data_IF_382429338696
#
_entry.id   IF_382429338696
#
_cell.length_a   1.000
_cell.length_b   1.000
_cell.length_c   1.000
_cell.angle_alpha   90.00
_cell.angle_beta   90.00
_cell.angle_gamma   90.00
#
_symmetry.space_group_name_H-M   'P 1'
#
loop_
_entity.id
_entity.type
_entity.pdbx_description
1 polymer ?
#
# COMPACT_ATOMS: atom_id res chain seq x y z
N UNK A 1 46.06 7.25 6.47
CA UNK A 1 46.28 7.69 4.92
C UNK A 1 44.64 8.57 4.51
N UNK A 2 44.63 9.76 4.99
CA UNK A 2 43.12 10.35 4.44
C UNK A 2 43.17 11.06 3.27
N UNK A 3 42.78 10.68 2.47
CA UNK A 3 42.87 11.29 1.12
C UNK A 3 41.68 11.59 0.54
N UNK A 4 41.34 12.88 1.05
CA UNK A 4 39.46 13.39 0.92
C UNK A 4 39.58 14.37 -0.58
N UNK A 5 38.59 13.44 -1.42
CA UNK A 5 38.87 14.49 -2.93
C UNK A 5 37.70 15.07 -2.55
N UNK A 6 38.17 16.50 -2.61
CA UNK A 6 37.38 17.97 -2.90
C UNK A 6 37.33 18.01 -3.91
N UNK A 7 36.11 18.07 -4.98
CA UNK A 7 35.77 18.47 -6.00
C UNK A 7 35.30 20.12 -6.47
N UNK A 8 35.92 21.11 -6.94
CA UNK A 8 35.32 22.47 -6.50
C UNK A 8 33.93 22.46 -7.14
N UNK A 9 33.29 23.46 -6.03
CA UNK A 9 31.49 23.49 -6.66
C UNK A 9 31.53 24.99 -7.67
N UNK A 10 30.91 24.55 -8.39
CA UNK A 10 30.67 25.58 -9.49
C UNK A 10 30.98 25.11 -11.09
N UNK A 11 31.86 24.70 -11.16
CA UNK A 11 32.09 24.35 -12.99
C UNK A 11 31.79 22.40 -13.16
N UNK A 12 31.40 21.90 -12.26
CA UNK A 12 30.94 20.30 -12.46
C UNK A 12 29.72 20.00 -13.11
N UNK A 13 28.94 21.11 -12.06
CA UNK A 13 27.35 20.96 -12.63
C UNK A 13 27.07 21.02 -14.13
N UNK A 14 27.82 21.95 -14.67
CA UNK A 14 27.27 22.70 -15.66
C UNK A 14 27.53 21.39 -17.04
N UNK A 15 28.85 20.50 -16.90
CA UNK A 15 29.44 19.99 -17.42
C UNK A 15 28.83 18.60 -17.45
N UNK A 16 28.27 18.40 -16.19
CA UNK A 16 27.40 17.09 -16.37
C UNK A 16 26.03 16.88 -16.53
N UNK A 17 25.12 18.41 -16.24
CA UNK A 17 23.88 18.76 -17.28
C UNK A 17 23.89 18.75 -18.24
N UNK A 18 25.63 19.42 -18.85
CA UNK A 18 25.46 19.28 -20.82
C UNK A 18 25.50 17.78 -21.17
N UNK A 19 25.94 16.83 -20.50
CA UNK A 19 26.56 15.78 -20.69
C UNK A 19 25.09 14.86 -20.95
N UNK A 20 24.11 14.82 -19.52
CA UNK A 20 23.54 14.38 -19.54
C UNK A 20 22.12 14.52 -20.47
N UNK A 21 21.82 16.00 -20.77
CA UNK A 21 21.39 16.46 -21.65
C UNK A 21 21.42 16.07 -23.46
N UNK A 22 23.24 15.94 -23.60
CA UNK A 22 23.34 15.66 -24.73
C UNK A 22 23.10 13.69 -24.78
N UNK A 23 23.65 12.76 -24.03
CA UNK A 23 23.30 11.49 -23.95
C UNK A 23 21.75 11.41 -24.20
N UNK A 24 20.72 12.04 -23.58
CA UNK A 24 18.96 11.60 -23.68
C UNK A 24 18.76 12.33 -24.58
N UNK A 25 19.16 13.35 -25.20
CA UNK A 25 18.67 14.31 -26.57
C UNK A 25 19.37 12.91 -27.87
N UNK A 26 20.09 12.73 -27.64
CA UNK A 26 20.99 11.22 -28.57
C UNK A 26 20.53 9.69 -28.81
N UNK A 27 20.02 9.71 -27.72
CA UNK A 27 18.93 8.32 -27.61
C UNK A 27 18.02 7.69 -28.70
N UNK A 28 17.64 6.99 -28.96
CA UNK A 28 17.24 6.42 -30.18
C UNK A 28 15.79 6.23 -29.85
N UNK A 29 15.87 6.24 -28.24
CA UNK A 29 14.35 6.16 -27.47
C UNK A 29 13.08 7.34 -27.66
N UNK A 30 13.91 8.47 -28.07
CA UNK A 30 12.99 9.78 -28.35
C UNK A 30 12.88 9.99 -29.62
N UNK A 31 13.47 8.82 -30.85
CA UNK A 31 12.62 9.02 -32.06
C UNK A 31 11.85 8.39 -32.30
N UNK A 32 10.51 7.24 -31.52
CA UNK A 32 9.26 6.95 -31.92
C UNK A 32 8.50 7.46 -31.13
N UNK A 33 7.60 8.69 -31.48
CA UNK A 33 6.47 9.09 -30.70
C UNK A 33 5.71 8.32 -30.00
N UNK A 34 5.70 8.04 -28.71
CA UNK A 34 4.72 6.90 -28.04
C UNK A 34 3.03 7.62 -28.39
N UNK A 35 2.82 8.47 -28.39
CA UNK A 35 1.84 9.68 -27.70
C UNK A 35 1.03 10.99 -29.09
N UNK A 36 -0.01 10.72 -29.42
CA UNK A 36 -0.13 11.71 -30.17
C UNK A 36 -1.35 12.85 -29.27
N UNK A 37 -0.79 13.52 -28.48
CA UNK A 37 -1.73 14.52 -27.59
C UNK A 37 -0.73 15.62 -28.52
N UNK A 38 -1.91 16.20 -28.78
CA UNK A 38 -2.29 17.45 -29.49
C UNK A 38 -1.46 18.63 -28.81
N UNK A 39 -0.33 19.17 -29.44
CA UNK A 39 0.31 20.48 -28.76
C UNK A 39 0.01 21.50 -28.56
N UNK A 40 -1.34 21.50 -28.75
CA UNK A 40 -2.07 23.12 -28.68
C UNK A 40 -2.29 23.39 -27.25
N UNK A 41 -3.19 22.23 -26.32
CA UNK A 41 -4.03 22.55 -25.36
C UNK A 41 -3.17 22.62 -23.58
N UNK A 42 -2.35 22.41 -23.78
CA UNK A 42 -1.64 22.38 -22.40
C UNK A 42 -1.06 23.70 -21.75
N UNK A 43 -1.70 25.23 -22.37
CA UNK A 43 -1.26 26.10 -21.72
C UNK A 43 -1.89 26.11 -20.63
N UNK A 44 -1.71 25.76 -19.33
CA UNK A 44 -1.99 26.19 -18.13
C UNK A 44 -1.81 25.21 -16.89
N UNK A 45 -0.79 25.98 -16.66
CA UNK A 45 -0.40 25.98 -15.30
C UNK A 45 0.01 24.70 -14.36
N UNK A 46 0.53 23.94 -14.84
CA UNK A 46 1.03 22.78 -14.39
C UNK A 46 2.61 22.74 -14.75
N UNK A 47 3.69 23.18 -14.23
CA UNK A 47 5.13 23.09 -14.17
C UNK A 47 5.61 21.88 -13.73
N UNK A 48 5.22 20.35 -13.53
CA UNK A 48 5.90 19.35 -12.74
C UNK A 48 5.60 18.30 -13.80
N UNK A 49 5.68 18.13 -15.06
CA UNK A 49 5.68 17.08 -16.07
C UNK A 49 7.00 17.09 -15.78
N UNK A 50 8.06 15.90 -15.44
CA UNK A 50 9.54 15.57 -15.74
C UNK A 50 9.61 15.46 -17.42
N UNK A 51 8.88 14.53 -18.17
CA UNK A 51 8.73 14.23 -19.56
C UNK A 51 8.56 15.94 -20.44
N UNK A 52 7.92 16.14 -19.73
CA UNK A 52 7.01 18.38 -20.59
C UNK A 52 8.51 18.80 -20.53
N UNK A 53 9.23 18.55 -19.43
CA UNK A 53 10.58 19.53 -19.08
C UNK A 53 11.90 19.30 -19.61
N UNK A 54 11.76 18.53 -20.40
CA UNK A 54 13.00 17.65 -21.18
C UNK A 54 12.50 18.15 -22.55
N UNK A 55 11.33 19.05 -23.15
CA UNK A 55 10.93 18.83 -24.45
C UNK A 55 10.71 20.67 -24.40
N UNK A 56 10.61 21.58 -23.23
CA UNK A 56 10.78 22.39 -23.30
C UNK A 56 11.71 23.62 -23.06
N UNK A 57 13.08 22.92 -23.20
CA UNK A 57 14.01 23.75 -23.40
C UNK A 57 14.67 24.41 -22.09
N UNK A 58 13.89 24.34 -21.17
CA UNK A 58 14.54 25.71 -19.94
C UNK A 58 14.01 24.94 -18.44
N UNK A 59 15.66 25.22 -18.15
CA UNK A 59 15.97 24.63 -16.52
C UNK A 59 15.58 23.29 -15.91
N UNK A 60 16.61 22.15 -15.90
CA UNK A 60 16.93 21.09 -14.95
C UNK A 60 16.15 21.59 -13.76
N UNK A 61 15.02 21.29 -13.54
CA UNK A 61 14.31 21.18 -12.07
C UNK A 61 14.91 19.98 -11.29
N UNK A 62 15.89 19.95 -10.57
CA UNK A 62 16.23 19.02 -9.48
C UNK A 62 15.38 18.40 -8.66
N UNK A 63 14.47 17.28 -9.02
CA UNK A 63 13.50 17.30 -7.94
C UNK A 63 14.20 16.45 -6.48
N UNK A 64 13.94 17.09 -5.74
CA UNK A 64 14.15 15.81 -4.20
C UNK A 64 13.02 15.17 -3.82
N UNK A 65 12.97 13.95 -3.88
CA UNK A 65 11.87 13.20 -2.84
C UNK A 65 12.48 11.99 -2.16
N UNK A 66 12.43 11.53 -1.23
CA UNK A 66 12.23 10.14 -0.88
C UNK A 66 11.39 9.63 -0.30
N UNK A 67 11.57 7.92 -1.05
CA UNK A 67 10.67 7.10 -0.96
C UNK A 67 10.76 5.71 -0.23
N UNK A 68 10.26 5.42 0.45
CA UNK A 68 10.48 3.85 0.64
C UNK A 68 9.07 3.09 1.11
N UNK A 69 9.62 1.84 0.42
CA UNK A 69 8.29 0.60 0.29
C UNK A 69 8.93 -0.45 1.47
N UNK A 70 8.35 0.06 2.89
CA UNK A 70 8.87 -1.20 3.74
C UNK A 70 8.50 -2.58 3.81
N UNK A 71 7.29 -2.80 2.73
CA UNK A 71 6.52 -4.15 2.89
C UNK A 71 6.70 -4.80 1.77
N UNK A 72 6.49 -6.30 2.03
CA UNK A 72 7.53 -7.13 1.46
C UNK A 72 6.59 -7.69 0.78
N UNK A 73 6.10 -7.56 -0.64
CA UNK A 73 5.68 -7.97 -1.73
C UNK A 73 5.96 -9.74 -2.52
N UNK A 74 4.73 -10.11 -2.04
CA UNK A 74 4.89 -11.63 -2.03
C UNK A 74 3.96 -11.89 -3.37
N UNK A 75 4.22 -11.99 -4.31
CA UNK A 75 3.39 -11.78 -5.78
C UNK A 75 3.00 -13.00 -6.75
N UNK A 76 2.08 -13.76 -6.68
CA UNK A 76 1.80 -14.91 -7.72
C UNK A 76 0.89 -15.55 -7.91
N UNK A 77 0.52 -16.55 -8.39
CA UNK A 77 -0.48 -17.42 -8.05
C UNK A 77 -0.27 -18.33 -7.19
N UNK A 78 -0.93 -19.18 -6.25
CA UNK A 78 -1.07 -20.11 -5.30
C UNK A 78 0.01 -19.64 -4.02
N UNK A 79 0.24 -18.53 -4.23
CA UNK A 79 1.14 -17.77 -3.13
C UNK A 79 0.57 -17.91 -1.87
N UNK A 80 -0.22 -18.20 -1.69
CA UNK A 80 -1.10 -18.10 -0.48
C UNK A 80 -0.21 -19.61 0.39
N UNK A 81 -0.14 -20.39 -0.59
CA UNK A 81 0.24 -21.83 0.31
C UNK A 81 2.04 -21.43 0.80
N UNK A 82 2.16 -20.12 1.27
CA UNK A 82 3.84 -20.17 1.74
C UNK A 82 3.39 -19.11 3.04
N UNK A 83 2.28 -18.66 3.54
CA UNK A 83 1.76 -18.27 4.52
C UNK A 83 2.31 -18.49 6.09
N UNK A 84 2.31 -19.89 5.93
CA UNK A 84 2.70 -20.79 7.28
C UNK A 84 4.34 -20.22 7.30
N UNK A 85 4.67 -20.35 6.28
CA UNK A 85 6.49 -20.08 6.44
C UNK A 85 6.88 -18.81 7.04
N UNK A 86 5.78 -17.72 6.26
CA UNK A 86 5.73 -16.42 6.11
C UNK A 86 5.69 -16.04 7.90
N UNK A 87 4.34 -16.58 8.18
CA UNK A 87 3.89 -16.38 9.27
C UNK A 87 5.11 -16.68 10.74
N UNK A 88 5.51 -17.76 10.80
CA UNK A 88 6.20 -18.52 11.46
C UNK A 88 7.60 -17.45 11.74
N UNK A 89 8.06 -16.63 11.16
CA UNK A 89 8.95 -15.97 10.90
C UNK A 89 8.65 -14.85 12.31
N UNK A 90 7.41 -14.52 12.64
CA UNK A 90 7.06 -13.45 13.61
C UNK A 90 6.95 -13.73 14.58
N UNK A 91 7.01 -15.22 15.16
CA UNK A 91 6.12 -15.95 16.10
C UNK A 91 5.63 -17.38 15.98
N UNK A 92 4.83 -17.34 17.25
CA UNK A 92 4.27 -18.58 17.31
C UNK A 92 2.61 -18.48 17.26
N UNK A 93 2.53 -17.34 17.75
CA UNK A 93 0.70 -17.22 18.08
C UNK A 93 0.65 -16.00 17.81
N UNK A 94 -0.81 -16.65 16.44
CA UNK A 94 -1.29 -15.37 15.48
C UNK A 94 -2.88 -15.18 15.09
N UNK A 95 -2.78 -13.88 15.58
CA UNK A 95 -4.47 -14.11 15.08
C UNK A 95 -4.57 -13.39 14.04
N UNK A 96 -5.42 -14.28 13.14
CA UNK A 96 -6.06 -14.08 12.03
C UNK A 96 -7.22 -13.53 12.18
N UNK A 97 -7.66 -12.03 11.03
CA UNK A 97 -8.53 -11.52 11.21
C UNK A 97 -9.09 -11.47 9.87
N UNK A 98 -10.19 -11.35 10.19
CA UNK A 98 -11.14 -11.82 8.78
C UNK A 98 -13.26 -11.40 9.13
N UNK A 99 -13.53 -11.21 7.83
CA UNK A 99 -15.12 -11.31 7.71
C UNK A 99 -15.38 -12.29 8.84
N UNK A 100 -16.77 -12.33 8.64
CA UNK A 100 -17.68 -13.78 9.23
C UNK A 100 -17.32 -14.69 8.75
N UNK A 101 -17.42 -15.94 9.31
CA UNK A 101 -16.89 -17.01 8.45
C UNK A 101 -18.26 -17.50 7.73
N UNK A 102 -19.32 -17.13 8.01
CA UNK A 102 -20.66 -17.17 7.27
C UNK A 102 -20.31 -16.44 5.72
N UNK A 103 -19.07 -15.83 5.47
CA UNK A 103 -18.72 -15.26 4.63
C UNK A 103 -18.05 -16.42 2.92
N UNK A 104 -18.55 -16.13 1.98
CA UNK A 104 -18.19 -16.76 0.74
C UNK A 104 -16.65 -17.43 0.63
N UNK A 105 -16.12 -16.42 1.00
CA UNK A 105 -14.45 -16.97 1.63
C UNK A 105 -14.26 -17.65 2.98
N UNK A 106 -15.40 -17.99 3.50
CA UNK A 106 -14.92 -19.40 4.55
C UNK A 106 -14.10 -20.24 4.00
N UNK A 107 -14.27 -20.91 2.89
CA UNK A 107 -13.33 -21.43 2.52
C UNK A 107 -11.94 -21.65 2.43
N UNK A 108 -11.25 -20.32 1.99
CA UNK A 108 -9.88 -19.88 2.33
C UNK A 108 -9.50 -19.64 3.26
N UNK A 109 -10.34 -19.24 4.36
CA UNK A 109 -10.37 -19.42 5.76
C UNK A 109 -9.87 -20.15 6.69
N UNK A 110 -10.28 -21.48 6.43
CA UNK A 110 -10.33 -22.88 7.19
C UNK A 110 -8.87 -23.40 6.19
N UNK A 111 -8.68 -23.31 4.80
CA UNK A 111 -7.65 -23.14 4.57
C UNK A 111 -5.85 -22.66 5.22
N UNK A 112 -6.12 -21.38 5.43
CA UNK A 112 -5.60 -20.46 5.69
C UNK A 112 -4.72 -21.28 7.08
N UNK A 113 -6.29 -21.25 7.94
CA UNK A 113 -5.82 -21.95 9.34
C UNK A 113 -5.32 -23.56 9.69
N UNK A 114 -5.04 -23.98 8.44
CA UNK A 114 -4.30 -25.23 8.14
C UNK A 114 -2.74 -24.89 7.93
N UNK A 115 -2.67 -24.09 6.97
CA UNK A 115 -1.28 -23.70 7.17
C UNK A 115 -0.88 -23.48 7.67
N UNK A 116 -1.27 -22.55 8.46
CA UNK A 116 -0.76 -22.13 9.75
C UNK A 116 -0.58 -22.56 10.58
N UNK A 117 -1.27 -23.69 11.15
CA UNK A 117 -1.42 -24.94 12.13
C UNK A 117 -0.26 -25.84 11.56
N UNK A 118 0.09 -26.42 10.28
CA UNK A 118 1.10 -27.25 9.63
C UNK A 118 2.27 -27.21 10.01
N UNK A 119 2.31 -25.25 9.90
CA UNK A 119 3.63 -24.34 10.07
C UNK A 119 3.97 -24.63 11.57
N UNK A 120 3.01 -25.26 12.36
CA UNK A 120 3.54 -25.22 13.98
C UNK A 120 3.19 -23.89 14.73
N UNK A 121 2.06 -23.00 14.51
CA UNK A 121 1.52 -21.61 14.80
C UNK A 121 0.13 -22.14 15.27
N UNK A 122 0.03 -21.38 16.76
CA UNK A 122 -1.15 -21.06 17.26
C UNK A 122 -2.17 -20.14 16.62
N UNK A 123 -3.21 -20.59 16.29
CA UNK A 123 -4.04 -19.51 15.38
C UNK A 123 -5.59 -19.38 16.10
N UNK A 124 -5.69 -17.65 16.40
CA UNK A 124 -6.45 -17.33 16.91
C UNK A 124 -7.15 -16.87 16.11
N UNK A 125 -9.07 -16.92 15.73
CA UNK A 125 -9.53 -16.11 15.17
C UNK A 125 -10.59 -15.35 15.14
N UNK A 126 -10.19 -14.27 14.79
CA UNK A 126 -11.18 -12.78 14.86
C UNK A 126 -11.95 -12.87 13.56
N UNK A 127 -13.29 -13.13 13.60
CA UNK A 127 -14.18 -13.02 12.16
C UNK A 127 -15.10 -11.72 12.54
N UNK A 128 -14.67 -10.76 13.02
CA UNK A 128 -15.59 -9.76 13.39
C UNK A 128 -15.42 -8.58 12.98
N UNK A 129 -14.14 -8.61 11.59
CA UNK A 129 -14.90 -7.46 10.90
C UNK A 129 -16.17 -7.22 9.53
N UNK A 130 -15.88 -5.98 9.96
CA UNK A 130 -17.98 -5.27 9.18
C UNK A 130 -17.13 -4.63 7.83
N UNK A 131 -17.76 -4.38 7.06
CA UNK A 131 -17.69 -3.36 5.65
C UNK A 131 -17.20 -1.79 6.66
N UNK A 132 -16.31 -0.84 5.75
CA UNK A 132 -15.78 0.18 6.50
C UNK A 132 -15.96 0.13 8.33
N UNK A 133 -14.82 -0.82 8.29
CA UNK A 133 -14.49 -1.21 9.78
C UNK A 133 -14.66 0.17 11.19
N UNK A 134 -15.57 -0.95 12.11
CA UNK A 134 -15.96 0.76 13.22
C UNK A 134 -14.95 0.40 13.96
N UNK A 135 -15.01 1.27 15.44
CA UNK A 135 -14.13 1.14 16.34
C UNK A 135 -14.37 0.06 17.25
N UNK A 136 -15.70 -0.15 17.05
CA UNK A 136 -16.04 -1.28 18.30
C UNK A 136 -15.41 -2.68 17.68
N UNK A 137 -15.61 -2.84 16.29
CA UNK A 137 -14.91 -4.20 15.69
C UNK A 137 -13.39 -3.90 15.93
N UNK A 138 -12.93 -3.19 15.93
CA UNK A 138 -11.14 -3.15 15.93
C UNK A 138 -11.07 -3.22 17.50
N UNK A 139 -12.10 -2.78 18.44
CA UNK A 139 -11.61 -2.80 19.87
C UNK A 139 -11.36 -4.62 20.35
N UNK A 140 -13.04 -4.98 19.83
CA UNK A 140 -13.06 -6.36 20.09
C UNK A 140 -11.76 -7.08 19.47
N UNK A 141 -11.33 -7.32 17.72
CA UNK A 141 -10.40 -7.68 17.91
C UNK A 141 -8.78 -7.24 18.66
N UNK A 142 -8.94 -6.03 19.27
CA UNK A 142 -8.12 -5.69 19.83
C UNK A 142 -7.33 -6.14 21.11
N UNK A 143 -8.86 -6.32 21.66
CA UNK A 143 -8.90 -7.05 22.71
C UNK A 143 -8.52 -8.60 22.67
N UNK A 144 -9.02 -9.27 21.80
CA UNK A 144 -8.61 -10.68 21.79
C UNK A 144 -7.06 -10.95 21.79
N UNK A 145 -6.75 -10.16 20.77
CA UNK A 145 -5.43 -9.89 20.56
C UNK A 145 -4.46 -9.83 21.85
N UNK A 146 -5.00 -8.67 22.52
CA UNK A 146 -4.44 -8.76 24.02
C UNK A 146 -4.37 -10.02 24.84
N UNK A 147 -5.51 -10.33 25.30
CA UNK A 147 -5.96 -11.42 25.95
C UNK A 147 -4.93 -12.91 25.37
N UNK A 148 -4.86 -13.24 24.19
CA UNK A 148 -4.41 -14.11 23.50
C UNK A 148 -2.92 -13.90 23.65
N UNK A 149 -2.61 -12.81 23.75
CA UNK A 149 -1.20 -12.47 24.04
C UNK A 149 -0.33 -12.70 22.20
N UNK A 150 -0.89 -12.36 21.22
CA UNK A 150 -0.62 -12.85 19.89
C UNK A 150 1.12 -12.44 19.65
N UNK A 151 1.69 -12.74 18.83
CA UNK A 151 3.23 -12.35 18.25
C UNK A 151 2.83 -11.80 16.92
N UNK A 152 1.75 -11.72 15.95
CA UNK A 152 1.59 -11.16 14.99
C UNK A 152 0.35 -11.37 14.63
N UNK A 153 -0.09 -10.36 14.16
CA UNK A 153 -1.63 -10.26 12.74
C UNK A 153 -1.93 -10.49 11.68
N UNK A 154 -2.85 -11.09 11.23
CA UNK A 154 -2.60 -12.03 9.73
C UNK A 154 -4.33 -11.05 9.62
N UNK A 155 -4.08 -10.13 8.82
CA UNK A 155 -5.89 -9.92 8.01
C UNK A 155 -5.93 -10.00 6.35
N UNK A 156 -6.74 -11.09 6.39
CA UNK A 156 -7.49 -11.54 4.77
C UNK A 156 -8.58 -11.18 4.45
N UNK A 157 -8.77 -10.51 3.51
CA UNK A 157 -9.91 -10.17 2.89
C UNK A 157 -9.72 -8.60 1.56
N UNK A 158 -10.68 -7.96 1.40
CA UNK A 158 -10.22 -6.45 0.94
C UNK A 158 -9.67 -5.58 2.29
N UNK A 159 -10.06 -4.36 1.94
CA UNK A 159 -9.32 -3.17 2.82
C UNK A 159 -9.56 -3.27 3.58
N UNK A 160 -11.17 -3.68 4.35
CA UNK A 160 -11.81 -3.62 5.65
C UNK A 160 -11.18 -4.50 6.75
N UNK A 161 -11.16 -5.60 6.12
CA UNK A 161 -10.04 -6.88 6.94
C UNK A 161 -8.24 -6.56 6.85
N UNK A 162 -7.89 -5.98 5.99
CA UNK A 162 -6.66 -5.51 6.59
C UNK A 162 -6.50 -3.85 7.25
N UNK A 163 -7.42 -3.11 7.08
CA UNK A 163 -7.39 -2.02 8.04
C UNK A 163 -7.70 -2.24 9.14
N UNK A 164 -8.53 -2.91 9.63
CA UNK A 164 -8.60 -3.55 10.44
C UNK A 164 -7.78 -4.76 11.33
N UNK A 165 -7.01 -5.18 10.76
CA UNK A 165 -6.17 -5.56 11.05
C UNK A 165 -4.77 -5.37 11.71
N UNK A 166 -4.10 -3.82 10.40
CA UNK A 166 -3.21 -3.11 11.07
C UNK A 166 -3.42 -2.68 12.29
N UNK A 167 -4.82 -1.77 12.27
CA UNK A 167 -4.99 -0.96 13.93
C UNK A 167 -4.94 -1.91 14.88
N UNK A 168 -5.24 -3.02 15.17
CA UNK A 168 -4.97 -4.65 16.23
C UNK A 168 -3.90 -4.41 16.55
N UNK A 169 -3.18 -4.34 15.31
CA UNK A 169 -1.62 -4.71 15.38
C UNK A 169 -0.97 -3.67 15.97
N UNK A 170 -1.38 -2.83 15.90
CA UNK A 170 -0.80 -1.26 16.32
C UNK A 170 -1.66 -1.29 18.28
N UNK A 171 -3.02 -1.75 18.32
CA UNK A 171 -3.39 -1.06 19.32
C UNK A 171 -3.40 -2.39 20.82
N UNK A 172 -3.10 -3.40 20.02
CA UNK A 172 -2.86 -4.63 20.86
C UNK A 172 -1.65 -4.13 22.34
N UNK A 173 -0.65 -3.58 21.50
CA UNK A 173 1.01 -3.63 22.32
C UNK A 173 1.00 -1.81 22.97
N UNK A 174 -0.31 -0.92 22.30
CA UNK A 174 -0.07 0.28 22.85
C UNK A 174 -1.30 0.77 24.08
N UNK A 175 -1.20 1.82 24.62
CA UNK A 175 -1.95 2.03 25.65
C UNK A 175 -3.26 2.65 24.69
N UNK A 176 -4.66 2.59 25.21
CA UNK A 176 -5.94 3.14 24.40
C UNK A 176 -6.49 2.23 23.46
N UNK A 177 -7.44 3.06 22.54
CA UNK A 177 -8.08 2.55 21.50
C UNK A 177 -7.13 2.97 20.43
N UNK A 178 -7.89 2.54 19.29
CA UNK A 178 -7.09 2.30 17.83
C UNK A 178 -7.51 4.10 17.44
N UNK A 179 -8.70 4.50 17.94
CA UNK A 179 -9.15 5.59 17.64
C UNK A 179 -8.49 7.11 18.20
N UNK A 180 -7.59 6.54 19.44
CA UNK A 180 -7.31 7.45 19.81
C UNK A 180 -5.70 8.18 19.17
N UNK A 181 -5.31 7.27 18.08
CA UNK A 181 -4.12 7.52 17.32
C UNK A 181 -4.22 8.13 16.35
N UNK A 182 -5.99 8.69 15.84
CA UNK A 182 -5.96 9.49 14.56
C UNK A 182 -5.83 11.15 14.72
N UNK A 183 -5.23 11.57 13.85
CA UNK A 183 -4.78 12.89 13.32
C UNK A 183 -3.65 13.26 14.27
N UNK A 184 -2.26 12.22 14.59
CA UNK A 184 -1.93 12.58 15.15
C UNK A 184 -1.36 12.68 16.62
N UNK A 185 -2.92 12.64 17.42
CA UNK A 185 -3.23 13.29 19.06
C UNK A 185 -2.18 12.07 19.58
N UNK A 186 -2.25 10.92 19.17
CA UNK A 186 -1.16 9.66 19.70
C UNK A 186 -0.49 9.48 19.22
N UNK A 187 0.82 8.88 19.39
CA UNK A 187 1.99 8.31 18.73
C UNK A 187 2.72 6.83 19.18
N UNK A 188 1.69 5.81 18.33
CA UNK A 188 2.08 4.31 18.72
C UNK A 188 3.81 4.65 18.73
N UNK A 189 4.21 3.66 20.05
CA UNK A 189 5.45 3.72 20.29
C UNK A 189 6.22 2.19 19.28
N UNK A 190 5.21 1.45 18.79
CA UNK A 190 5.67 0.22 18.52
C UNK A 190 4.29 -0.87 17.57
N UNK A 191 4.31 -1.80 16.71
CA UNK A 191 3.39 -2.79 16.72
C UNK A 191 3.41 -3.98 16.42
N UNK A 192 3.05 -4.90 16.47
CA UNK A 192 2.81 -6.34 15.88
C UNK A 192 3.25 -6.46 14.55
N UNK A 193 3.86 -6.93 13.99
CA UNK A 193 4.27 -7.57 12.66
C UNK A 193 2.56 -7.75 12.20
N UNK A 194 2.16 -7.01 11.32
CA UNK A 194 0.94 -7.30 9.99
C UNK A 194 1.22 -7.69 8.98
N UNK A 195 0.56 -8.97 8.76
CA UNK A 195 0.87 -9.74 7.36
C UNK A 195 -0.49 -9.61 6.59
N UNK A 196 -0.60 -8.78 5.43
CA UNK A 196 -1.63 -9.12 4.76
C UNK A 196 -1.68 -9.35 3.68
N UNK A 197 -3.47 -9.93 3.50
CA UNK A 197 -3.38 -11.15 2.62
C UNK A 197 -4.89 -10.85 1.96
N UNK A 198 -4.53 -9.40 0.34
CA UNK A 198 -5.39 -8.90 -0.32
C UNK A 198 -6.46 -10.39 -1.03
N UNK A 199 -7.88 -10.15 -1.53
CA UNK A 199 -8.90 -10.66 -1.88
C UNK A 199 -9.45 -10.05 -2.67
N UNK A 200 -9.44 -8.89 -2.88
CA UNK A 200 -9.39 -7.82 -4.10
C UNK A 200 -8.57 -6.93 -4.34
N UNK A 201 -9.03 -6.06 -5.58
CA UNK A 201 -8.02 -4.90 -6.29
C UNK A 201 -8.81 -3.65 -5.86
N UNK A 202 -7.97 -2.95 -5.63
CA UNK A 202 -8.67 -1.43 -5.04
C UNK A 202 -7.77 -0.57 -4.32
N UNK A 203 -8.42 -1.06 -3.28
CA UNK A 203 -7.22 0.21 -1.77
C UNK A 203 -6.51 -0.17 -2.06
N UNK A 204 -5.35 -0.93 -2.27
CA UNK A 204 -3.99 -1.02 -1.88
C UNK A 204 -3.71 -0.96 -0.53
N UNK A 205 -4.38 -1.17 0.42
CA UNK A 205 -4.28 -1.59 1.96
C UNK A 205 -3.07 -2.39 2.48
N UNK A 206 -2.56 -3.54 1.58
CA UNK A 206 -1.46 -4.55 2.14
C UNK A 206 -0.64 -3.93 1.89
N UNK A 207 -0.01 -2.44 1.31
CA UNK A 207 0.84 -1.73 0.97
C UNK A 207 1.09 -0.33 1.78
N UNK A 208 -0.07 -0.09 2.81
CA UNK A 208 0.24 0.93 2.90
C UNK A 208 0.39 1.80 4.70
N UNK A 209 0.74 2.41 4.99
CA UNK A 209 0.79 2.92 6.54
C UNK A 209 -1.00 3.26 6.52
N UNK A 210 -1.88 3.11 6.28
CA UNK A 210 -3.14 3.63 6.82
C UNK A 210 -4.02 2.57 7.13
N UNK A 211 -4.81 3.27 8.17
CA UNK A 211 -6.21 2.50 8.16
C UNK A 211 -7.31 2.91 8.49
N UNK A 212 -8.12 2.87 8.20
CA UNK A 212 -9.37 3.77 7.46
C UNK A 212 -10.28 3.14 8.95
N UNK A 213 -10.83 3.70 9.51
CA UNK A 213 -12.04 3.19 10.59
C UNK A 213 -13.38 4.02 10.61
N UNK A 214 -14.79 3.39 11.26
CA UNK A 214 -15.42 5.12 11.56
C UNK A 214 -15.62 4.92 13.06
N UNK A 215 -15.68 6.15 13.84
CA UNK A 215 -16.72 6.03 14.91
C UNK A 215 -18.20 6.15 15.18
N UNK A 216 -18.52 5.21 15.08
CA UNK A 216 -20.32 4.97 14.98
C UNK A 216 -20.78 5.82 15.85
N UNK A 217 -20.80 6.48 17.34
CA UNK A 217 -20.73 7.34 18.31
C UNK A 217 -21.09 8.68 17.60
N UNK A 218 -20.34 8.91 16.69
CA UNK A 218 -19.96 10.45 15.52
C UNK A 218 -20.14 10.60 14.29
N UNK A 219 -20.64 9.36 13.60
CA UNK A 219 -20.63 8.59 12.57
C UNK A 219 -19.18 9.60 11.99
N UNK A 220 -17.84 9.65 12.52
CA UNK A 220 -16.87 9.96 11.93
C UNK A 220 -16.11 8.83 11.29
N UNK A 221 -16.02 8.66 10.06
CA UNK A 221 -14.76 8.01 9.48
C UNK A 221 -13.77 8.82 8.92
N UNK A 222 -12.27 8.11 9.36
CA UNK A 222 -11.13 8.84 9.74
C UNK A 222 -10.43 7.93 9.74
N UNK A 223 -8.98 7.75 9.26
CA UNK A 223 -7.73 7.11 9.32
C UNK A 223 -6.60 7.18 10.63
N UNK A 224 -5.81 6.30 10.84
CA UNK A 224 -4.65 6.13 11.48
C UNK A 224 -3.81 6.32 10.27
N UNK A 225 -2.23 6.84 10.30
CA UNK A 225 -1.44 7.13 9.42
C UNK A 225 -0.31 7.02 10.53
N UNK A 226 0.42 6.00 10.61
CA UNK A 226 2.04 5.74 11.05
C UNK A 226 2.60 4.66 10.21
N UNK A 227 4.21 5.01 10.05
CA UNK A 227 4.76 4.18 9.37
C UNK A 227 5.21 3.53 9.77
N UNK A 228 4.60 2.73 11.41
CA UNK A 228 4.68 1.61 11.86
C UNK A 228 3.75 0.37 11.52
N UNK A 229 2.64 0.71 11.01
CA UNK A 229 1.52 -0.27 10.78
C UNK A 229 1.52 0.10 9.12
N UNK A 230 2.55 -0.21 8.19
CA UNK A 230 2.40 -1.06 7.17
C UNK A 230 2.90 -2.53 7.35
N UNK A 231 2.34 -3.39 6.85
CA UNK A 231 2.73 -4.58 6.42
C UNK A 231 3.83 -4.89 6.32
N UNK A 232 4.03 -6.15 7.46
CA UNK A 232 5.48 -6.86 7.41
C UNK A 232 5.70 -7.46 5.77
N UNK A 233 4.49 -7.88 5.46
CA UNK A 233 4.22 -8.76 3.98
C UNK A 233 3.09 -8.21 3.70
N UNK A 234 2.88 -8.60 2.51
CA UNK A 234 1.78 -8.44 1.71
C UNK A 234 1.73 -9.45 0.69
N UNK A 235 0.95 -10.37 0.75
CA UNK A 235 0.44 -11.47 0.00
C UNK A 235 -0.81 -11.44 -1.39
N UNK A 236 0.12 -11.03 -2.53
CA UNK A 236 -1.12 -10.40 -3.34
C UNK A 236 -1.19 -12.07 -4.38
N UNK A 237 -1.91 -12.69 -4.39
CA UNK A 237 -2.60 -13.73 -5.03
C UNK A 237 -3.72 -13.97 -6.14
N UNK A 238 -3.57 -13.73 -7.03
CA UNK A 238 -4.45 -13.43 -8.41
C UNK A 238 -5.57 -14.47 -7.94
N UNK A 239 -5.27 -15.62 -7.52
CA UNK A 239 -6.17 -17.17 -7.52
C UNK A 239 -7.56 -16.59 -6.78
N UNK A 240 -6.89 -15.84 -5.05
CA UNK A 240 -7.90 -15.15 -4.69
C UNK A 240 -8.64 -14.19 -4.80
N UNK A 241 -8.58 -13.82 -6.01
CA UNK A 241 -9.25 -12.69 -6.72
C UNK A 241 -10.44 -13.05 -7.77
N UNK A 242 -10.33 -14.44 -8.40
CA UNK A 242 -11.18 -14.69 -9.65
C UNK A 242 -12.65 -15.04 -8.78
N UNK A 243 -13.29 -15.16 -7.49
CA UNK A 243 -14.32 -15.46 -7.41
C UNK A 243 -15.31 -14.14 -7.06
N UNK A 244 -14.34 -13.10 -7.05
CA UNK A 244 -14.70 -11.53 -7.02
C UNK A 244 -16.35 -11.27 -7.54
N UNK A 245 -17.33 -10.65 -7.24
CA UNK A 245 -18.76 -10.30 -7.94
C UNK A 245 -17.94 -9.41 -8.77
N UNK A 246 -18.90 -9.40 -10.43
CA UNK A 246 -18.52 -8.50 -10.86
C UNK A 246 -18.58 -7.04 -10.32
N UNK A 247 -20.04 -6.79 -9.83
CA UNK A 247 -20.16 -5.32 -9.58
C UNK A 247 -19.10 -4.83 -8.31
N UNK A 248 -18.55 -5.95 -7.53
CA UNK A 248 -17.20 -5.70 -6.31
C UNK A 248 -15.94 -5.46 -7.27
N UNK A 249 -15.90 -6.07 -8.39
CA UNK A 249 -14.39 -6.29 -9.21
C UNK A 249 -14.76 -4.51 -10.17
N UNK A 250 -15.69 -4.54 -10.90
CA UNK A 250 -16.17 -2.68 -11.34
C UNK A 250 -15.91 -1.85 -10.14
N UNK A 251 -16.54 -1.63 -9.13
CA UNK A 251 -16.10 -0.75 -7.61
C UNK A 251 -14.70 -0.38 -7.26
N UNK A 252 -13.89 -1.85 -7.14
CA UNK A 252 -12.56 -1.60 -6.53
C UNK A 252 -11.91 -1.41 -7.58
N UNK A 253 -11.71 -1.74 -8.85
CA UNK A 253 -11.33 -1.44 -10.05
C UNK A 253 -10.78 0.34 -10.39
N UNK A 254 -12.65 0.64 -10.30
CA UNK A 254 -12.46 2.22 -10.11
C UNK A 254 -11.74 2.54 -8.75
N UNK A 255 -11.71 2.47 -8.05
CA UNK A 255 -10.66 2.78 -6.61
C UNK A 255 -9.53 2.74 -7.33
N UNK A 256 -8.89 1.62 -7.55
CA UNK A 256 -7.86 1.28 -7.83
C UNK A 256 -7.67 3.24 -9.09
N UNK A 257 -8.14 3.09 -10.32
CA UNK A 257 -8.09 4.29 -10.98
C UNK A 257 -8.13 5.46 -10.51
N UNK A 258 -9.35 5.60 -9.76
CA UNK A 258 -9.36 7.02 -8.51
C UNK A 258 -7.94 7.36 -8.07
N UNK A 259 -7.50 6.53 -7.06
CA UNK A 259 -6.15 6.38 -5.88
C UNK A 259 -4.89 6.59 -7.26
N UNK A 260 -4.77 6.49 -8.12
CA UNK A 260 -3.77 6.28 -8.98
C UNK A 260 -4.18 8.10 -9.84
N UNK A 261 -5.03 8.08 -10.55
CA UNK A 261 -5.43 9.53 -10.46
C UNK A 261 -5.37 10.90 -9.77
N UNK A 262 -5.79 10.25 -8.74
CA UNK A 262 -5.70 11.31 -7.64
C UNK A 262 -3.59 11.85 -7.44
N UNK A 263 -3.46 10.47 -7.37
CA UNK A 263 -1.54 10.50 -7.01
C UNK A 263 -1.16 11.35 -8.38
N UNK A 264 -1.23 10.76 -9.64
CA UNK A 264 -0.98 11.33 -10.73
C UNK A 264 -0.99 13.18 -10.67
N UNK A 265 -2.67 13.67 -9.66
CA UNK A 265 -3.04 15.45 -10.07
C UNK A 265 -2.27 15.81 -8.97
N UNK A 266 -1.81 15.23 -7.96
CA UNK A 266 -1.19 15.42 -6.61
C UNK A 266 -0.28 16.54 -6.42
N UNK A 267 -0.19 18.29 -6.46
CA UNK A 267 0.88 19.12 -6.59
C UNK A 267 2.22 18.53 -5.52
N UNK A 268 2.19 17.74 -4.76
CA UNK A 268 3.15 17.31 -3.46
C UNK A 268 3.68 15.57 -4.56
N UNK A 269 3.23 15.56 -5.86
CA UNK A 269 3.64 14.04 -6.32
C UNK A 269 5.36 14.52 -7.00
N UNK A 270 5.45 13.06 -6.82
CA UNK A 270 7.08 13.00 -7.53
C UNK A 270 7.10 12.47 -9.13
N UNK A 271 8.17 12.51 -9.72
CA UNK A 271 8.39 12.17 -11.44
C UNK A 271 7.77 10.54 -11.07
N UNK A 272 8.59 9.65 -9.67
CA UNK A 272 8.34 8.56 -9.26
C UNK A 272 6.70 7.77 -9.46
N UNK A 273 6.07 8.72 -8.51
CA UNK A 273 4.50 8.65 -8.36
C UNK A 273 3.88 8.51 -9.64
N UNK A 274 4.54 9.91 -10.33
CA UNK A 274 3.65 9.93 -11.69
C UNK A 274 3.56 8.46 -13.00
N UNK A 275 5.10 7.86 -13.08
CA UNK A 275 4.99 7.14 -13.63
C UNK A 275 4.32 5.82 -13.28
N UNK A 276 4.50 5.65 -11.55
CA UNK A 276 3.40 4.35 -11.60
C UNK A 276 2.06 4.70 -11.76
N UNK A 277 1.46 5.82 -11.36
CA UNK A 277 0.53 6.61 -11.25
C UNK A 277 -0.14 6.26 -12.95
N UNK A 278 0.49 6.56 -14.05
CA UNK A 278 0.37 6.81 -15.02
C UNK A 278 0.13 4.82 -15.65
N UNK A 279 1.18 4.20 -15.31
CA UNK A 279 0.53 2.54 -15.47
C UNK A 279 -0.21 2.25 -14.82
N UNK A 280 -0.31 2.32 -13.76
CA UNK A 280 -1.66 1.74 -13.06
C UNK A 280 -2.96 2.42 -13.87
N UNK A 281 -3.16 4.14 -14.09
CA UNK A 281 -4.64 4.18 -14.91
C UNK A 281 -4.53 3.40 -16.28
N UNK A 282 -3.46 3.14 -17.30
CA UNK A 282 -3.43 2.78 -18.07
C UNK A 282 -3.72 1.23 -17.62
N UNK A 283 -3.28 0.75 -16.89
CA UNK A 283 -4.03 -0.99 -16.54
C UNK A 283 -5.35 -0.89 -16.21
N UNK A 284 -5.98 -0.29 -15.57
CA UNK A 284 -7.07 -0.26 -15.33
C UNK A 284 -7.81 -0.10 -16.45
N UNK A 285 -8.13 0.99 -17.10
CA UNK A 285 -8.24 1.43 -18.66
C UNK A 285 -8.44 -0.01 -19.16
N UNK A 286 -7.10 -0.43 -19.68
CA UNK A 286 -7.25 -2.08 -20.66
C UNK A 286 -8.24 -2.72 -20.10
N UNK A 287 -8.10 -3.39 -18.86
CA UNK A 287 -8.20 -4.73 -17.90
C UNK A 287 -9.69 -4.58 -17.63
N UNK A 288 -10.13 -3.07 -17.14
CA UNK A 288 -11.67 -3.25 -16.07
C UNK A 288 -12.58 -3.13 -17.22
N UNK A 289 -12.44 -3.44 -18.03
CA UNK A 289 -14.15 -3.57 -19.16
C UNK A 289 -14.53 -5.23 -18.87
#
# INVERSE_FOLDING_TARGET
MKSGFHLPVGESENKLEKACVQEITGSKWLKEEPFPLAKSELRGKRKNNFILYLYAGKECIVMNFSYEQTTKIVFGRGKIDSIGEIASQYGKNVLLVTESVNSPLAPLYERVKGLLQQAGLTVHHYDGVVPNPTTESVDAGTQMARSEKVDAVIGIGGGSSMDTAKAVAMAAINEGRAWDYLFFKKQPEKTLPCIAVTTTSGTGSQVTQVAVMTETATQTKSAVFNNLIYPRVAIVDPDLMVTVPRHTTASTGFDAFCHCFESYINVNGSAYNDIIALEGIRMVAKYLR
#
